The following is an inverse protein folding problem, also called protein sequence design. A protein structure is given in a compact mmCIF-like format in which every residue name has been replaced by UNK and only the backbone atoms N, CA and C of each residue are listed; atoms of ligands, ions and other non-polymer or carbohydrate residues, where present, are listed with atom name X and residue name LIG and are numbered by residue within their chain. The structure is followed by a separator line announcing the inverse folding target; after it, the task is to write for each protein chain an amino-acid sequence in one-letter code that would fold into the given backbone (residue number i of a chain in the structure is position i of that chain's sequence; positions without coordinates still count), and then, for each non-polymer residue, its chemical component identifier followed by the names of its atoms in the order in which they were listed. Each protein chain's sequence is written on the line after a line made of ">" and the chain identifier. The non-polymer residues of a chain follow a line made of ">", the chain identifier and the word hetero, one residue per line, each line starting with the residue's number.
data_IF_110009137937
#
_entry.id   IF_110009137937
#
_cell.length_a   1.000
_cell.length_b   1.000
_cell.length_c   1.000
_cell.angle_alpha   90.00
_cell.angle_beta   90.00
_cell.angle_gamma   90.00
#
_symmetry.space_group_name_H-M   'P 1'
#
loop_
_entity.id
_entity.type
_entity.pdbx_description
1 polymer ?
#
# COMPACT_ATOMS: atom_id res chain seq x y z
N UNK A 1 -8.26 19.70 -3.19
CA UNK A 1 -7.45 18.36 -3.31
C UNK A 1 -8.78 17.24 -4.06
N UNK A 2 -8.97 17.32 -4.94
CA UNK A 2 -9.89 15.95 -5.34
C UNK A 2 -9.65 14.95 -5.52
N UNK A 3 -10.73 13.74 -4.80
CA UNK A 3 -10.37 12.41 -4.62
C UNK A 3 -9.89 11.74 -5.64
N UNK A 4 -9.44 12.16 -6.47
CA UNK A 4 -8.68 11.56 -8.19
C UNK A 4 -7.34 11.47 -7.48
N UNK A 5 -6.56 13.08 -7.46
CA UNK A 5 -5.51 13.35 -6.34
C UNK A 5 -4.94 13.05 -5.86
N UNK A 6 -5.74 12.68 -4.81
CA UNK A 6 -5.30 11.30 -3.26
C UNK A 6 -5.13 10.21 -3.70
N UNK A 7 -5.86 9.32 -4.54
CA UNK A 7 -5.95 8.54 -5.18
C UNK A 7 -4.42 8.57 -6.11
N UNK A 8 -3.97 9.20 -6.42
CA UNK A 8 -2.86 9.07 -7.79
C UNK A 8 -1.76 9.00 -6.56
N UNK A 9 -1.64 10.05 -5.71
CA UNK A 9 -0.56 10.09 -4.38
C UNK A 9 -0.33 8.95 -4.38
N UNK A 10 -1.53 8.04 -3.82
CA UNK A 10 -1.41 6.52 -2.88
C UNK A 10 -0.56 5.59 -3.66
N UNK A 11 -1.14 5.63 -5.23
CA UNK A 11 -0.62 4.73 -5.90
C UNK A 11 0.92 4.92 -5.84
N UNK A 12 1.61 6.52 -6.45
CA UNK A 12 2.94 6.72 -6.73
C UNK A 12 3.62 6.39 -5.23
N UNK A 13 3.04 6.82 -4.49
CA UNK A 13 3.18 6.43 -3.00
C UNK A 13 3.75 4.94 -2.64
N UNK A 14 3.62 4.06 -3.33
CA UNK A 14 3.26 2.47 -3.36
C UNK A 14 4.59 1.86 -4.51
N UNK A 15 4.96 3.03 -5.60
CA UNK A 15 6.05 2.56 -6.59
C UNK A 15 7.16 3.14 -6.03
N UNK A 16 7.31 4.05 -5.23
CA UNK A 16 9.24 4.66 -4.95
C UNK A 16 9.54 3.40 -4.21
N UNK A 17 10.93 3.51 -4.81
CA UNK A 17 12.24 3.10 -4.04
C UNK A 17 12.89 1.42 -3.72
N UNK A 18 11.32 0.69 -4.15
CA UNK A 18 11.38 -0.84 -3.40
C UNK A 18 11.22 -0.73 -2.35
N UNK A 19 10.78 -0.09 -1.23
CA UNK A 19 10.39 -0.31 -0.04
C UNK A 19 8.50 -0.25 -0.23
N UNK A 20 7.97 -1.14 0.16
CA UNK A 20 6.92 -1.20 0.36
C UNK A 20 6.08 -0.54 1.46
N UNK A 21 5.07 -0.08 1.08
CA UNK A 21 4.55 1.38 1.87
C UNK A 21 3.86 0.77 2.94
N UNK A 22 4.59 1.07 3.99
CA UNK A 22 3.61 0.89 5.05
C UNK A 22 2.58 1.66 5.49
N UNK A 23 1.06 1.65 5.87
CA UNK A 23 0.20 2.30 6.32
C UNK A 23 0.42 3.93 7.25
N UNK A 24 1.50 3.89 7.80
CA UNK A 24 2.43 5.18 8.57
C UNK A 24 2.78 5.85 7.33
N UNK A 25 3.50 5.31 6.71
CA UNK A 25 4.39 5.67 5.40
C UNK A 25 3.11 6.39 4.60
N UNK A 26 2.15 5.86 4.45
CA UNK A 26 0.71 6.42 3.81
C UNK A 26 0.09 7.55 4.28
N UNK A 27 -0.20 7.46 5.31
CA UNK A 27 -0.42 8.61 6.32
C UNK A 27 0.50 9.71 6.02
N UNK A 28 1.43 9.86 6.13
CA UNK A 28 3.04 10.95 6.50
C UNK A 28 2.95 11.32 4.90
N UNK A 29 2.71 10.94 3.47
CA UNK A 29 2.41 10.84 2.39
C UNK A 29 1.49 11.50 2.03
N UNK A 30 -0.14 11.27 2.57
CA UNK A 30 -1.07 11.91 2.16
C UNK A 30 -1.83 13.28 2.98
N UNK A 31 -1.04 13.12 4.30
CA UNK A 31 -0.88 14.11 5.42
C UNK A 31 -2.49 13.57 6.10
N UNK A 32 -3.02 12.70 5.75
CA UNK A 32 -4.48 11.58 6.52
C UNK A 32 -3.98 10.71 7.43
N UNK A 33 -4.80 10.68 8.61
CA UNK A 33 -5.19 9.38 9.57
C UNK A 33 -5.40 8.38 8.82
N UNK A 34 -4.87 7.48 10.09
CA UNK A 34 -5.31 5.96 9.26
C UNK A 34 -6.76 5.67 9.51
N UNK A 35 -7.23 6.50 10.17
CA UNK A 35 -8.77 6.11 10.22
C UNK A 35 -9.30 6.95 8.75
N UNK A 36 -8.56 8.23 8.30
CA UNK A 36 -9.25 8.73 7.35
C UNK A 36 -9.10 7.83 6.09
N UNK A 37 -7.95 7.11 6.10
CA UNK A 37 -7.52 6.23 5.00
C UNK A 37 -7.92 4.77 4.85
N UNK A 38 -8.71 4.26 6.18
CA UNK A 38 -8.70 2.84 6.18
C UNK A 38 -9.97 3.10 4.93
N UNK A 39 -11.23 3.77 5.25
CA UNK A 39 -12.36 3.52 4.09
C UNK A 39 -11.67 3.29 2.91
N UNK A 40 -11.11 4.59 2.28
CA UNK A 40 -10.07 4.51 0.54
C UNK A 40 -9.52 3.28 0.53
N UNK A 41 -9.27 2.44 1.30
CA UNK A 41 -8.03 1.17 1.28
C UNK A 41 -9.47 0.02 1.43
N UNK A 42 -9.87 -0.28 2.05
CA UNK A 42 -11.42 -0.65 1.95
C UNK A 42 -11.77 -1.10 0.77
N UNK A 43 -11.90 0.35 0.23
CA UNK A 43 -12.62 0.65 -1.30
C UNK A 43 -11.50 -0.31 -2.55
N UNK A 44 -10.49 0.68 -2.62
CA UNK A 44 -9.25 0.59 -3.56
C UNK A 44 -9.41 -1.33 -3.10
N UNK A 45 -9.25 -2.19 -2.38
CA UNK A 45 -9.02 -3.31 -1.73
C UNK A 45 -10.44 -3.75 -2.75
N UNK A 46 -11.72 -3.66 -2.59
CA UNK A 46 -12.60 -4.16 -3.06
C UNK A 46 -12.84 -4.40 -4.61
N UNK A 47 -12.46 -3.35 -5.27
CA UNK A 47 -11.90 -2.96 -6.47
C UNK A 47 -11.07 -3.85 -7.53
N UNK A 48 -10.32 -4.06 -6.34
CA UNK A 48 -9.09 -5.11 -7.09
C UNK A 48 -7.55 -4.16 -7.49
N UNK A 49 -7.56 -2.90 -6.99
CA UNK A 49 -6.73 -2.11 -7.38
C UNK A 49 -5.57 -2.62 -6.29
N UNK A 50 -5.39 -2.95 -4.75
CA UNK A 50 -4.45 -3.21 -3.84
C UNK A 50 -4.35 -4.36 -3.23
N UNK A 51 -3.82 -4.70 -2.84
CA UNK A 51 -3.64 -5.85 -2.27
C UNK A 51 -2.80 -5.48 -0.83
N UNK A 52 -3.50 -6.29 0.49
CA UNK A 52 -3.04 -6.24 2.07
C UNK A 52 -1.52 -7.53 1.53
N UNK A 53 -1.05 -7.08 2.24
CA UNK A 53 0.69 -7.75 2.37
C UNK A 53 0.35 -7.95 4.03
N UNK A 54 0.47 -7.71 4.57
CA UNK A 54 0.10 -7.68 5.58
C UNK A 54 -1.09 -6.77 6.80
N UNK A 55 -0.87 -6.75 8.09
CA UNK A 55 -1.52 -4.95 8.71
C UNK A 55 -1.24 -4.05 8.48
N UNK A 56 -0.05 -3.49 7.69
CA UNK A 56 0.75 -2.52 8.06
C UNK A 56 0.90 -2.13 6.47
N UNK A 57 1.35 -3.54 5.01
CA UNK A 57 2.06 -3.01 4.47
C UNK A 57 0.62 -3.46 3.17
N UNK A 58 0.90 -2.46 2.35
CA UNK A 58 -0.54 -2.58 1.15
C UNK A 58 -0.01 -1.72 -0.02
N UNK A 59 0.13 -2.80 -1.26
CA UNK A 59 0.28 -2.53 -2.62
C UNK A 59 -0.46 -2.53 -3.30
N UNK A 60 -0.28 -1.80 -4.59
CA UNK A 60 -0.78 -1.24 -5.77
C UNK A 60 -0.72 -3.02 -7.27
N UNK A 61 -1.90 -2.82 -7.57
CA UNK A 61 -2.58 -4.04 -8.38
C UNK A 61 -2.71 -3.62 -9.97
N UNK A 62 -2.67 -4.00 -10.98
CA UNK A 62 -1.80 -5.28 -11.07
C UNK A 62 -0.31 -5.51 -10.58
N UNK A 63 -0.21 -6.69 -10.22
CA UNK A 63 1.36 -7.59 -10.21
C UNK A 63 1.68 -8.04 -11.23
N UNK A 64 2.48 -8.27 -11.93
CA UNK A 64 3.04 -10.09 -12.16
C UNK A 64 3.28 -11.22 -10.80
N UNK A 65 2.69 -12.28 -11.61
CA UNK A 65 2.40 -13.29 -9.85
C UNK A 65 3.42 -13.48 -9.29
N UNK A 66 4.70 -13.45 -10.37
CA UNK A 66 6.72 -13.69 -9.81
C UNK A 66 6.60 -12.57 -9.00
N UNK A 67 5.93 -11.46 -8.68
CA UNK A 67 6.50 -10.35 -7.92
C UNK A 67 5.39 -10.72 -6.35
N UNK A 68 3.94 -11.71 -6.70
CA UNK A 68 3.55 -11.31 -5.56
C UNK A 68 3.75 -12.85 -4.54
N UNK A 69 4.99 -13.40 -5.19
CA UNK A 69 5.77 -14.69 -4.40
C UNK A 69 6.88 -14.48 -4.30
N UNK A 70 7.56 -13.38 -4.77
CA UNK A 70 8.83 -12.35 -3.65
C UNK A 70 7.89 -11.33 -2.97
N UNK A 71 6.64 -10.93 -2.99
CA UNK A 71 6.35 -10.05 -1.73
C UNK A 71 6.67 -10.92 -0.23
N UNK A 72 5.35 -11.86 -0.64
CA UNK A 72 5.39 -13.01 0.53
C UNK A 72 6.59 -13.39 0.94
N UNK A 73 8.13 -13.77 0.32
CA UNK A 73 8.50 -14.21 0.64
C UNK A 73 9.21 -13.29 1.27
N UNK A 74 9.53 -12.31 1.42
CA UNK A 74 9.88 -11.24 1.79
C UNK A 74 9.51 -11.00 3.52
N UNK A 75 7.51 -11.44 3.75
CA UNK A 75 7.48 -11.53 4.73
C UNK A 75 8.05 -12.54 5.94
N UNK A 76 8.72 -13.38 5.44
CA UNK A 76 9.77 -14.09 6.38
C UNK A 76 10.62 -13.25 6.59
N UNK A 77 11.24 -12.38 6.37
CA UNK A 77 12.73 -11.55 6.74
C UNK A 77 11.67 -10.38 8.20
N UNK A 78 11.83 -11.60 9.30
CA UNK A 78 11.53 -10.72 10.90
C UNK A 78 12.66 -9.65 10.59
N UNK A 79 11.76 -8.51 10.78
CA UNK A 79 12.94 -7.59 11.36
C UNK A 79 13.20 -7.90 12.53
N UNK A 80 15.09 -7.60 12.29
CA UNK A 80 15.91 -8.09 13.18
C UNK A 80 15.31 -6.71 14.27
N UNK A 81 15.45 -7.31 15.82
CA UNK A 81 15.35 -6.47 16.74
C UNK A 81 15.89 -5.34 16.88
#
# INVERSE_FOLDING_TARGET
>A
MNESDLMFTVIEGMCEACVLPTLPTLCVRTGHTKEELLPLLAQLKKEGKIEWINEEIVISLPKPEWYLDYLLSLQKIKVLP
#
